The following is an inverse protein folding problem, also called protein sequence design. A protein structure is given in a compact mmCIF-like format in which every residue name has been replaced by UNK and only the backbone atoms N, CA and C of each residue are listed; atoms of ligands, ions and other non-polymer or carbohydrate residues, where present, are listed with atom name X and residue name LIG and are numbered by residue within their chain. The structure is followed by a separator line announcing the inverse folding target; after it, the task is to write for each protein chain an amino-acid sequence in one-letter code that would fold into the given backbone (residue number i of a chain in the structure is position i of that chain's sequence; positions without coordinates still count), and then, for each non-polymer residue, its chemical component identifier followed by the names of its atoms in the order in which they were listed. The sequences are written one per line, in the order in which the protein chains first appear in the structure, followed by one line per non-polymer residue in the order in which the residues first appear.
data_IF_339880635771
#
_entry.id   IF_339880635771
#
_cell.length_a   1.000
_cell.length_b   1.000
_cell.length_c   1.000
_cell.angle_alpha   90.00
_cell.angle_beta   90.00
_cell.angle_gamma   90.00
#
_symmetry.space_group_name_H-M   'P 1'
#
loop_
_entity.id
_entity.type
_entity.pdbx_description
1 polymer ?
#
# COMPACT_ATOMS: atom_id res chain seq x y z
N UNK A 1 -14.07 5.55 38.48
CA UNK A 1 -15.33 5.71 37.86
C UNK A 1 -15.49 5.99 36.51
N UNK A 2 -14.78 6.44 35.32
CA UNK A 2 -15.11 7.27 33.95
C UNK A 2 -16.34 7.26 33.66
N UNK A 3 -17.19 7.54 33.51
CA UNK A 3 -18.62 8.17 32.70
C UNK A 3 -18.27 8.33 31.29
N UNK A 4 -18.07 7.47 30.41
CA UNK A 4 -17.69 8.00 28.52
C UNK A 4 -18.87 8.34 28.20
N UNK A 5 -19.36 9.40 27.86
CA UNK A 5 -20.11 9.70 26.93
C UNK A 5 -20.06 9.76 25.48
N UNK A 6 -20.76 8.11 25.23
CA UNK A 6 -20.26 7.61 23.94
C UNK A 6 -21.52 8.84 23.26
N UNK A 7 -20.40 9.22 22.21
CA UNK A 7 -21.18 10.20 21.05
C UNK A 7 -22.44 8.95 20.19
N UNK A 8 -23.73 9.07 20.41
CA UNK A 8 -24.49 8.19 19.58
C UNK A 8 -24.69 8.76 18.47
N UNK A 9 -24.05 8.30 17.55
CA UNK A 9 -24.03 8.98 15.87
C UNK A 9 -25.42 8.50 15.54
N UNK A 10 -26.37 9.28 15.57
CA UNK A 10 -27.57 9.49 14.76
C UNK A 10 -27.49 10.01 13.89
N UNK A 11 -27.75 9.60 12.56
CA UNK A 11 -27.47 10.17 10.87
C UNK A 11 -28.10 11.69 10.55
N UNK A 12 -26.89 12.14 10.14
CA UNK A 12 -27.26 13.11 8.91
C UNK A 12 -27.10 15.03 9.71
N UNK A 13 -26.15 15.29 10.49
CA UNK A 13 -26.35 16.49 11.44
C UNK A 13 -24.99 17.05 11.26
N UNK A 14 -24.40 17.74 10.71
CA UNK A 14 -23.40 18.38 11.49
C UNK A 14 -23.16 18.88 12.83
N UNK A 15 -22.03 18.52 13.99
CA UNK A 15 -22.55 18.61 15.10
C UNK A 15 -22.43 20.49 15.52
N UNK A 16 -23.57 21.07 16.15
CA UNK A 16 -23.51 22.21 16.57
C UNK A 16 -22.39 23.01 17.29
N UNK A 17 -21.87 24.06 16.69
CA UNK A 17 -20.66 25.17 16.79
C UNK A 17 -20.46 25.16 18.07
N UNK A 18 -20.95 25.43 18.84
CA UNK A 18 -20.86 24.93 20.49
C UNK A 18 -20.16 23.39 20.67
N UNK A 19 -20.72 22.10 20.37
CA UNK A 19 -20.16 20.97 20.38
C UNK A 19 -18.69 20.80 19.94
N UNK A 20 -18.58 21.14 18.91
CA UNK A 20 -16.91 21.48 18.16
C UNK A 20 -16.02 22.18 18.63
N UNK A 21 -16.65 23.28 19.11
CA UNK A 21 -15.83 24.52 20.31
C UNK A 21 -15.33 23.75 21.51
N UNK A 22 -16.87 22.63 22.49
CA UNK A 22 -16.04 22.35 23.24
C UNK A 22 -15.18 21.01 23.48
N UNK A 23 -15.22 20.44 21.69
CA UNK A 23 -14.09 18.94 21.55
C UNK A 23 -13.14 19.45 21.38
N UNK A 24 -13.15 20.84 20.93
CA UNK A 24 -11.68 21.58 20.14
C UNK A 24 -11.02 21.63 21.84
N UNK A 25 -11.58 22.63 22.67
CA UNK A 25 -10.94 22.55 24.24
C UNK A 25 -10.79 21.44 24.33
N UNK A 26 -11.61 20.40 24.87
CA UNK A 26 -10.53 19.23 25.21
C UNK A 26 -9.62 18.34 24.52
N UNK A 27 -9.77 18.35 23.72
CA UNK A 27 -8.77 18.01 22.20
C UNK A 27 -6.94 19.01 22.76
N UNK A 28 -7.37 19.88 22.91
CA UNK A 28 -6.19 21.01 23.11
C UNK A 28 -6.02 21.02 25.28
N UNK A 29 -6.66 20.73 25.80
CA UNK A 29 -6.80 20.24 26.78
C UNK A 29 -5.81 19.11 27.59
N UNK A 30 -6.08 18.01 26.71
CA UNK A 30 -5.70 16.40 26.05
C UNK A 30 -4.41 16.64 25.95
N UNK A 31 -4.17 17.47 24.60
CA UNK A 31 -3.03 17.58 24.23
C UNK A 31 -1.45 18.10 25.31
N UNK A 32 -2.02 18.98 25.85
CA UNK A 32 -1.30 20.24 26.72
C UNK A 32 -0.96 18.94 27.56
N UNK A 33 -1.70 18.03 28.14
CA UNK A 33 -1.56 17.16 29.63
C UNK A 33 -0.79 15.57 29.70
N UNK A 34 -0.69 15.37 28.33
CA UNK A 34 0.17 14.45 27.67
C UNK A 34 1.65 14.59 27.41
N UNK A 35 2.33 14.08 27.74
CA UNK A 35 4.17 14.11 27.58
C UNK A 35 3.92 13.45 26.34
N UNK A 36 4.50 13.66 25.32
CA UNK A 36 4.40 13.29 23.85
C UNK A 36 5.20 12.68 23.19
N UNK A 37 6.55 12.91 24.21
CA UNK A 37 7.63 12.24 24.13
C UNK A 37 7.17 10.93 24.76
N UNK A 38 6.71 10.53 25.57
CA UNK A 38 6.09 8.83 25.86
C UNK A 38 4.98 8.23 25.08
N UNK A 39 4.91 9.06 24.11
CA UNK A 39 4.33 8.18 23.12
C UNK A 39 5.04 7.30 22.02
N UNK A 40 4.94 5.93 22.53
CA UNK A 40 6.07 5.21 21.34
C UNK A 40 5.40 4.92 20.15
N UNK A 41 5.99 5.80 19.23
CA UNK A 41 5.87 5.32 17.96
C UNK A 41 6.68 4.16 17.35
N UNK A 42 6.18 2.93 17.85
CA UNK A 42 7.10 1.97 17.40
C UNK A 42 6.58 1.30 15.95
N UNK A 43 6.26 2.45 15.04
CA UNK A 43 6.45 2.86 13.37
C UNK A 43 7.61 2.49 12.97
N UNK A 44 7.94 0.47 13.19
CA UNK A 44 8.77 -0.03 12.41
C UNK A 44 7.97 -0.33 11.03
N UNK A 45 7.98 0.61 9.86
CA UNK A 45 7.55 0.59 8.81
C UNK A 45 8.17 -0.40 8.23
N UNK A 46 7.47 -1.57 8.36
CA UNK A 46 7.42 -2.97 7.22
C UNK A 46 7.39 -2.85 5.56
N UNK A 47 8.12 -3.35 4.95
CA UNK A 47 7.85 -3.09 3.22
C UNK A 47 8.15 -4.14 2.96
N UNK A 48 7.27 -4.59 2.20
CA UNK A 48 7.03 -5.91 1.40
C UNK A 48 7.22 -6.03 0.19
N UNK A 49 8.11 -5.92 -0.51
CA UNK A 49 8.59 -6.04 -1.94
C UNK A 49 8.19 -7.30 -2.68
N UNK A 50 7.50 -7.64 -3.33
CA UNK A 50 6.83 -8.37 -4.08
C UNK A 50 7.85 -8.23 -5.76
N UNK A 51 8.64 -9.49 -6.02
CA UNK A 51 9.67 -8.97 -7.48
C UNK A 51 9.16 -10.85 -8.33
N UNK A 52 9.39 -10.94 -9.06
CA UNK A 52 9.30 -11.60 -10.42
C UNK A 52 10.34 -12.56 -10.12
N UNK A 53 10.17 -13.67 -10.08
CA UNK A 53 10.93 -14.95 -9.66
C UNK A 53 12.15 -15.03 -10.64
N UNK A 54 12.50 -14.19 -11.54
CA UNK A 54 13.99 -13.89 -12.30
C UNK A 54 14.99 -13.10 -10.99
N UNK A 55 14.16 -12.46 -9.94
CA UNK A 55 14.75 -11.70 -9.06
C UNK A 55 15.67 -12.10 -7.94
N UNK A 56 15.67 -13.84 -8.18
CA UNK A 56 16.01 -14.43 -7.38
C UNK A 56 17.41 -14.04 -6.43
N UNK A 57 18.20 -13.86 -7.70
CA UNK A 57 19.87 -12.93 -7.34
C UNK A 57 19.65 -12.04 -6.76
N UNK A 58 18.98 -11.11 -6.07
CA UNK A 58 18.67 -9.94 -5.55
C UNK A 58 19.04 -10.62 -4.17
N UNK A 59 18.25 -11.50 -3.73
CA UNK A 59 18.60 -12.23 -1.95
C UNK A 59 19.95 -12.32 -1.47
N UNK A 60 20.83 -13.00 -2.71
CA UNK A 60 22.27 -12.94 -3.05
C UNK A 60 22.91 -11.53 -2.45
N UNK A 61 22.40 -10.52 -3.24
CA UNK A 61 23.30 -9.65 -3.53
C UNK A 61 23.11 -8.58 -2.81
N UNK A 62 21.96 -8.75 -2.17
CA UNK A 62 21.47 -7.50 -0.83
C UNK A 62 21.16 -8.35 0.64
N UNK A 63 21.73 -7.55 1.48
CA UNK A 63 21.85 -8.32 3.14
C UNK A 63 19.87 -8.29 3.32
N UNK A 64 19.13 -8.87 3.60
CA UNK A 64 17.90 -8.67 4.22
C UNK A 64 18.20 -7.69 5.46
N UNK A 65 16.98 -7.15 5.33
CA UNK A 65 16.67 -6.27 6.22
C UNK A 65 15.49 -6.34 7.13
N UNK A 66 15.61 -6.08 8.42
CA UNK A 66 14.61 -6.77 9.89
C UNK A 66 13.19 -6.12 9.02
N UNK A 67 13.12 -4.74 8.08
CA UNK A 67 11.99 -4.07 8.21
C UNK A 67 11.75 -4.10 6.59
N UNK A 68 12.41 -5.10 5.71
CA UNK A 68 12.00 -5.20 4.55
C UNK A 68 11.93 -7.16 4.47
N UNK A 69 10.81 -7.47 3.92
CA UNK A 69 10.46 -8.66 3.44
C UNK A 69 10.02 -8.63 1.50
N UNK A 70 11.19 -9.46 1.43
CA UNK A 70 11.11 -9.74 -0.19
C UNK A 70 10.74 -11.29 -0.45
N UNK A 71 9.42 -11.08 -1.21
CA UNK A 71 8.45 -11.88 -1.79
C UNK A 71 8.64 -12.17 -3.43
N UNK A 72 8.95 -13.62 -3.98
CA UNK A 72 8.98 -13.70 -5.49
C UNK A 72 7.57 -14.43 -5.48
N UNK A 73 7.08 -13.56 -7.01
CA UNK A 73 6.00 -14.39 -7.81
C UNK A 73 6.16 -15.08 -9.00
N UNK A 74 6.20 -16.21 -9.08
CA UNK A 74 5.64 -16.52 -10.85
C UNK A 74 4.65 -16.60 -11.88
N UNK A 75 3.05 -16.09 -10.69
CA UNK A 75 2.24 -15.86 -12.03
C UNK A 75 1.77 -14.38 -11.44
N UNK A 76 0.81 -13.73 -11.68
CA UNK A 76 0.11 -12.87 -10.94
C UNK A 76 -0.99 -13.34 -10.04
N UNK A 77 -1.37 -14.22 -10.25
CA UNK A 77 -2.45 -14.69 -9.37
C UNK A 77 -2.13 -15.08 -7.77
N UNK A 78 -0.33 -15.34 -7.57
CA UNK A 78 0.42 -15.77 -6.61
C UNK A 78 0.15 -14.49 -5.76
N UNK A 79 0.39 -13.23 -6.09
CA UNK A 79 0.34 -11.52 -5.49
C UNK A 79 -0.25 -11.62 -4.26
N UNK A 80 -1.67 -12.15 -4.88
CA UNK A 80 -3.13 -11.76 -3.86
C UNK A 80 -2.31 -12.56 -2.56
N UNK A 81 -2.30 -13.68 -2.95
CA UNK A 81 -1.93 -14.91 -1.56
C UNK A 81 -0.11 -14.06 -0.69
N UNK A 82 0.17 -13.20 -2.08
CA UNK A 82 1.46 -12.84 -0.81
C UNK A 82 0.85 -11.57 0.38
N UNK A 83 0.18 -10.80 -0.68
CA UNK A 83 -0.46 -9.57 0.22
C UNK A 83 -1.33 -10.35 1.76
N UNK A 84 -2.25 -11.17 1.12
CA UNK A 84 -2.96 -11.28 2.46
C UNK A 84 -2.25 -11.91 3.20
N UNK A 85 -1.05 -12.81 3.35
CA UNK A 85 -0.12 -13.32 4.56
C UNK A 85 0.81 -12.24 5.02
N UNK A 86 1.19 -11.34 4.41
CA UNK A 86 2.00 -9.84 5.04
C UNK A 86 1.31 -9.02 5.79
N UNK A 87 2.01 -8.40 6.95
CA UNK A 87 2.07 -7.55 7.89
C UNK A 87 2.48 -6.12 7.82
N UNK A 88 3.09 -6.01 6.21
CA UNK A 88 3.53 -4.97 5.70
C UNK A 88 2.76 -3.36 5.49
N UNK A 89 3.05 -2.24 5.81
CA UNK A 89 2.39 -1.18 5.78
C UNK A 89 2.55 -0.40 4.18
N UNK A 90 3.48 -1.07 3.65
CA UNK A 90 3.97 -0.94 2.42
C UNK A 90 4.00 -1.78 1.85
N UNK A 91 3.68 -2.12 0.37
CA UNK A 91 4.28 -2.97 -1.18
C UNK A 91 4.82 -2.29 -1.87
N UNK A 92 5.50 -2.75 -2.44
CA UNK A 92 6.09 -2.99 -3.83
C UNK A 92 6.42 -3.58 -4.61
N UNK A 93 5.04 -3.20 -5.69
CA UNK A 93 5.42 -4.41 -6.58
C UNK A 93 5.78 -4.27 -8.15
N UNK A 94 6.94 -5.25 -8.17
CA UNK A 94 7.30 -5.02 -9.77
C UNK A 94 6.55 -6.04 -10.44
N UNK A 95 6.28 -5.39 -11.41
CA UNK A 95 5.33 -5.54 -12.47
C UNK A 95 6.14 -6.75 -13.60
N UNK A 96 5.68 -7.46 -14.71
CA UNK A 96 5.92 -8.55 -14.87
C UNK A 96 7.05 -7.76 -16.39
N UNK A 97 8.01 -8.55 -16.73
CA UNK A 97 9.41 -7.51 -17.46
C UNK A 97 8.70 -8.39 -18.65
N UNK A 98 7.40 -9.28 -18.82
CA UNK A 98 7.51 -10.34 -20.43
C UNK A 98 6.71 -9.30 -21.38
N UNK A 99 7.05 -9.62 -22.93
CA UNK A 99 6.64 -9.22 -24.14
C UNK A 99 5.48 -10.39 -24.29
N UNK A 100 4.48 -11.22 -23.53
CA UNK A 100 3.37 -11.91 -24.00
C UNK A 100 2.42 -11.26 -23.12
N UNK A 101 1.19 -11.42 -23.97
CA UNK A 101 0.01 -10.72 -23.80
C UNK A 101 -0.30 -11.58 -22.91
N UNK A 102 -0.42 -10.95 -21.57
CA UNK A 102 -1.24 -11.10 -20.19
C UNK A 102 -2.71 -10.85 -20.37
N UNK A 103 -3.73 -12.14 -20.04
CA UNK A 103 -5.41 -11.98 -20.00
C UNK A 103 -5.73 -10.71 -19.33
N UNK A 104 -6.97 -10.15 -20.05
CA UNK A 104 -7.52 -8.91 -19.06
C UNK A 104 -8.10 -9.49 -17.74
N UNK A 105 -8.51 -10.91 -17.69
CA UNK A 105 -9.13 -11.28 -16.19
C UNK A 105 -7.93 -11.20 -15.39
N UNK A 106 -7.13 -11.59 -15.63
CA UNK A 106 -5.84 -11.84 -15.13
C UNK A 106 -5.07 -10.12 -14.07
N UNK A 107 -5.70 -9.25 -15.22
CA UNK A 107 -5.12 -8.29 -14.73
C UNK A 107 -6.44 -7.39 -13.80
N UNK A 108 -7.37 -8.03 -14.33
CA UNK A 108 -9.04 -7.72 -12.89
C UNK A 108 -8.59 -7.83 -11.75
N UNK A 109 -8.30 -9.20 -11.42
CA UNK A 109 -7.74 -9.87 -10.28
C UNK A 109 -6.34 -9.27 -9.39
N UNK A 110 -5.37 -9.14 -10.21
CA UNK A 110 -3.98 -8.65 -9.69
C UNK A 110 -5.43 -7.00 -8.92
N UNK A 111 -5.63 -6.18 -9.93
CA UNK A 111 -6.49 -4.81 -9.45
C UNK A 111 -6.77 -4.92 -8.29
N UNK A 112 -7.79 -5.79 -8.54
CA UNK A 112 -8.62 -6.49 -7.20
C UNK A 112 -8.31 -6.65 -5.96
N UNK A 113 -7.38 -7.01 -5.71
CA UNK A 113 -6.35 -7.77 -5.07
C UNK A 113 -5.24 -6.44 -4.33
N UNK A 114 -5.03 -5.54 -5.32
CA UNK A 114 -4.02 -4.32 -4.53
C UNK A 114 -5.26 -3.49 -3.68
N UNK A 115 -6.50 -3.35 -4.64
CA UNK A 115 -7.43 -2.27 -4.26
C UNK A 115 -7.80 -2.63 -3.05
N UNK A 116 -8.20 -4.22 -2.23
CA UNK A 116 -8.16 -4.55 -1.25
C UNK A 116 -7.26 -4.53 -0.35
N UNK A 117 -6.16 -4.26 -0.69
CA UNK A 117 -4.69 -4.38 0.30
C UNK A 117 -4.63 -2.97 0.65
N UNK A 118 -5.03 -1.91 -0.28
CA UNK A 118 -5.21 -0.38 -0.60
C UNK A 118 -6.14 -0.42 0.38
N UNK A 119 -7.68 -0.97 0.85
CA UNK A 119 -8.82 -0.70 1.59
C UNK A 119 -8.42 -1.43 3.19
N UNK A 120 -7.45 -1.76 3.43
CA UNK A 120 -6.65 -2.57 4.42
C UNK A 120 -5.66 -1.79 5.15
N UNK A 121 -5.51 -0.60 4.60
CA UNK A 121 -3.72 0.24 4.27
C UNK A 121 -2.91 0.27 4.28
N UNK A 122 -2.79 -0.60 3.21
CA UNK A 122 -1.45 -0.71 2.55
C UNK A 122 -0.99 0.14 1.56
N UNK A 123 -0.26 0.82 1.47
CA UNK A 123 0.42 1.63 0.09
C UNK A 123 1.04 0.73 -0.81
N UNK A 124 0.38 0.85 -1.59
CA UNK A 124 0.95 0.10 -2.90
C UNK A 124 1.63 0.93 -4.11
N UNK A 125 2.99 0.68 -4.13
CA UNK A 125 3.35 1.31 -5.40
C UNK A 125 3.72 0.14 -6.51
N UNK A 126 3.47 0.50 -7.85
CA UNK A 126 3.57 -0.62 -8.84
C UNK A 126 4.99 0.10 -9.18
N UNK A 127 5.82 -0.70 -9.82
CA UNK A 127 7.04 -0.05 -10.19
C UNK A 127 6.66 -1.14 -12.08
N UNK A 128 6.45 -0.52 -12.98
CA UNK A 128 6.46 -0.79 -14.54
C UNK A 128 7.86 -0.97 -14.53
N UNK A 129 8.81 -2.36 -15.32
CA UNK A 129 9.82 -2.26 -15.95
C UNK A 129 9.87 -1.33 -17.21
N UNK A 130 10.94 -0.99 -17.21
CA UNK A 130 11.53 -0.28 -18.73
C UNK A 130 10.87 -1.22 -19.95
N UNK A 131 10.50 -1.14 -20.57
CA UNK A 131 9.70 -1.75 -21.57
C UNK A 131 10.64 -1.18 -23.17
N UNK A 132 11.43 -2.10 -23.68
CA UNK A 132 11.89 -1.20 -25.35
C UNK A 132 11.39 -1.03 -25.58
N UNK A 133 10.82 0.41 -25.81
CA UNK A 133 10.08 1.02 -27.49
C UNK A 133 11.17 0.79 -28.65
N UNK A 134 10.74 -0.32 -28.99
CA UNK A 134 10.57 -0.55 -30.43
C UNK A 134 10.44 0.21 -31.48
N UNK A 135 11.17 1.78 -31.71
CA UNK A 135 11.44 2.30 -32.82
C UNK A 135 10.53 2.09 -33.92
N UNK A 136 9.54 2.63 -34.44
CA UNK A 136 9.04 1.94 -35.67
C UNK A 136 9.26 3.38 -36.44
N UNK A 137 10.47 3.35 -37.17
CA UNK A 137 10.87 3.73 -37.91
C UNK A 137 11.41 3.36 -39.32
N UNK A 138 10.16 3.41 -39.95
CA UNK A 138 10.73 3.51 -41.23
C UNK A 138 9.40 2.74 -42.53
N UNK A 139 8.72 4.17 -43.24
CA UNK A 139 8.79 3.50 -44.48
C UNK A 139 7.18 3.46 -45.38
N UNK A 140 6.21 4.24 -45.90
CA UNK A 140 5.97 3.75 -47.40
C UNK A 140 5.18 5.67 -47.29
N UNK A 141 6.39 6.50 -47.72
CA UNK A 141 5.74 7.44 -49.30
C UNK A 141 5.47 6.35 -50.69
N UNK A 142 4.50 6.62 -50.63
CA UNK A 142 4.21 6.31 -52.56
C UNK A 142 3.34 7.08 -52.27
N UNK A 143 3.25 8.32 -53.67
CA UNK A 143 3.04 8.97 -54.78
C UNK A 143 1.49 8.81 -55.20
#
# INVERSE_FOLDING_TARGET
MAVGSCLTRDGGGSPPLEELNQATKEGVRYAKANDWDQVVIDERIKILMILLDGFRAVSTAFSESPDTERRLYGTLNDIRRLLESSTACICVLVGPTTNELIPKLTWYKLATSLATAARMGIKVTAVAPLREETNRTQGTERT
#
